data_IF_172233799272
#
_entry.id   IF_172233799272
#
_cell.length_a   1.000
_cell.length_b   1.000
_cell.length_c   1.000
_cell.angle_alpha   90.00
_cell.angle_beta   90.00
_cell.angle_gamma   90.00
#
_symmetry.space_group_name_H-M   'P 1'
#
loop_
_entity.id
_entity.type
_entity.pdbx_description
1 polymer ?
#
# COMPACT_ATOMS: atom_id res chain seq x y z
N UNK A 1 11.43 13.52 61.68
CA UNK A 1 12.16 11.83 62.62
C UNK A 1 11.63 10.64 61.49
N UNK A 2 12.77 10.50 60.50
CA UNK A 2 13.25 8.83 60.32
C UNK A 2 12.25 8.21 59.98
N UNK A 3 11.77 7.41 59.24
CA UNK A 3 11.05 6.07 58.28
C UNK A 3 11.52 4.78 59.60
N UNK A 4 10.52 4.62 59.03
CA UNK A 4 9.96 2.94 59.79
C UNK A 4 10.53 2.20 58.66
N UNK A 5 11.53 1.21 58.90
CA UNK A 5 12.07 -0.20 58.23
C UNK A 5 11.58 -1.41 58.12
N UNK A 6 12.28 -2.29 57.61
CA UNK A 6 11.82 -3.82 57.70
C UNK A 6 10.76 -4.55 57.29
N UNK A 7 10.62 -6.02 56.66
CA UNK A 7 11.95 -6.80 56.77
C UNK A 7 11.14 -7.18 55.49
N UNK A 8 11.70 -7.91 54.54
CA UNK A 8 12.79 -9.56 54.27
C UNK A 8 12.16 -10.64 54.18
N UNK A 9 12.82 -11.44 52.90
CA UNK A 9 13.02 -13.37 53.07
C UNK A 9 11.70 -13.76 52.85
N UNK A 10 11.13 -14.54 51.58
CA UNK A 10 11.99 -15.71 51.43
C UNK A 10 11.55 -16.77 50.24
N UNK A 11 13.18 -17.00 49.37
CA UNK A 11 12.95 -18.49 48.34
C UNK A 11 11.94 -19.80 48.50
N UNK A 12 11.30 -19.59 47.39
CA UNK A 12 11.07 -21.72 47.33
C UNK A 12 11.33 -22.19 45.62
N UNK A 13 12.48 -22.55 45.45
CA UNK A 13 12.59 -23.89 44.69
C UNK A 13 11.81 -25.08 44.92
N UNK A 14 11.45 -25.44 43.54
CA UNK A 14 11.15 -26.87 42.84
C UNK A 14 11.30 -26.88 41.95
N UNK A 15 12.21 -27.52 41.14
CA UNK A 15 12.33 -29.33 40.70
C UNK A 15 11.53 -29.38 39.47
N UNK A 16 12.04 -30.21 38.08
CA UNK A 16 13.47 -31.21 38.13
C UNK A 16 13.61 -31.69 36.96
N UNK A 17 14.75 -31.90 36.46
CA UNK A 17 15.50 -33.10 35.91
C UNK A 17 14.51 -33.68 35.34
N UNK A 18 14.78 -35.10 33.66
CA UNK A 18 16.40 -34.86 33.14
C UNK A 18 16.04 -35.43 31.74
N UNK A 19 16.88 -35.60 30.85
CA UNK A 19 17.37 -35.78 29.87
C UNK A 19 16.81 -37.09 28.98
N UNK A 20 16.72 -37.18 27.49
CA UNK A 20 16.77 -38.46 26.83
C UNK A 20 16.76 -38.49 25.45
N UNK A 21 18.28 -39.12 25.28
CA UNK A 21 19.06 -39.32 24.27
C UNK A 21 18.22 -40.68 22.79
N UNK A 22 18.66 -40.69 21.79
CA UNK A 22 19.83 -41.21 21.13
C UNK A 22 19.10 -41.46 19.55
N UNK A 23 19.92 -40.66 18.46
CA UNK A 23 19.76 -41.67 17.04
C UNK A 23 18.97 -41.67 16.14
N UNK A 24 18.63 -41.96 14.44
CA UNK A 24 19.59 -42.68 13.83
C UNK A 24 19.42 -41.74 12.46
N UNK A 25 19.95 -41.37 11.36
CA UNK A 25 20.25 -40.86 10.45
C UNK A 25 19.33 -41.52 9.14
N UNK A 26 18.46 -40.93 8.91
CA UNK A 26 18.34 -40.87 6.74
C UNK A 26 18.69 -39.70 6.16
N UNK A 27 19.82 -39.72 5.51
CA UNK A 27 19.91 -39.13 4.28
C UNK A 27 19.08 -39.21 3.38
N UNK A 28 18.21 -38.72 2.89
CA UNK A 28 17.41 -38.41 1.97
C UNK A 28 17.63 -37.15 1.14
N UNK A 29 18.56 -37.11 0.85
CA UNK A 29 18.58 -36.07 -0.82
C UNK A 29 17.71 -35.57 -1.70
N UNK A 30 16.91 -35.20 -1.46
CA UNK A 30 15.39 -35.11 -1.88
C UNK A 30 16.37 -33.66 -3.37
N UNK A 31 16.72 -34.35 -4.02
CA UNK A 31 17.19 -33.54 -5.21
C UNK A 31 15.85 -32.88 -5.77
N UNK A 32 15.41 -32.11 -4.92
CA UNK A 32 14.32 -30.84 -5.59
C UNK A 32 14.50 -30.21 -6.65
N UNK A 33 14.39 -30.48 -7.94
CA UNK A 33 15.02 -29.39 -9.25
C UNK A 33 14.16 -28.48 -9.07
N UNK A 34 14.57 -27.43 -8.10
CA UNK A 34 13.88 -25.99 -8.27
C UNK A 34 14.30 -25.58 -9.63
N UNK A 35 12.94 -26.02 -10.53
CA UNK A 35 12.86 -25.10 -11.46
C UNK A 35 11.82 -23.87 -11.19
N UNK A 36 12.78 -22.83 -10.22
CA UNK A 36 12.38 -21.45 -9.95
C UNK A 36 12.93 -21.23 -11.49
N UNK A 37 12.25 -21.23 -12.38
CA UNK A 37 11.93 -20.41 -13.60
C UNK A 37 12.17 -19.27 -13.08
N UNK A 38 13.46 -18.48 -12.98
CA UNK A 38 13.66 -16.78 -12.53
C UNK A 38 12.44 -16.06 -13.03
N UNK A 39 11.36 -15.66 -11.83
CA UNK A 39 10.61 -15.03 -12.05
C UNK A 39 11.35 -13.74 -12.02
N UNK A 40 11.48 -13.23 -13.31
CA UNK A 40 12.28 -11.77 -13.60
C UNK A 40 11.37 -10.57 -12.47
N UNK A 41 12.41 -10.29 -11.54
CA UNK A 41 11.44 -9.86 -10.87
C UNK A 41 10.13 -8.86 -11.19
N UNK A 42 9.01 -9.04 -11.08
CA UNK A 42 8.23 -8.03 -11.11
C UNK A 42 8.21 -6.97 -10.70
N UNK A 43 8.15 -6.27 -11.77
CA UNK A 43 8.81 -4.25 -11.70
C UNK A 43 8.00 -3.83 -10.06
N UNK A 44 8.91 -3.98 -9.36
CA UNK A 44 8.28 -3.32 -8.10
C UNK A 44 7.37 -2.08 -8.27
N UNK A 45 6.24 -1.83 -8.29
CA UNK A 45 5.36 -0.83 -8.45
C UNK A 45 4.84 -0.59 -6.91
N UNK A 46 5.78 0.52 -6.80
CA UNK A 46 5.46 1.03 -5.02
C UNK A 46 5.21 2.72 -5.68
N UNK A 47 4.40 3.32 -4.94
CA UNK A 47 3.44 4.69 -5.03
C UNK A 47 2.36 3.79 -5.19
N UNK A 48 1.39 5.07 -5.81
CA UNK A 48 0.26 4.91 -6.70
C UNK A 48 0.46 3.82 -7.92
N UNK A 49 1.54 3.66 -8.88
CA UNK A 49 1.77 2.64 -9.35
C UNK A 49 1.07 1.24 -9.38
N UNK A 50 1.16 1.12 -7.59
CA UNK A 50 0.69 -0.06 -6.91
C UNK A 50 -0.75 -0.09 -7.10
N UNK A 51 -1.65 1.14 -7.02
CA UNK A 51 -3.12 1.20 -7.76
C UNK A 51 -3.62 0.76 -8.67
N UNK A 52 -2.55 0.78 -9.90
CA UNK A 52 -2.57 0.67 -11.61
C UNK A 52 -3.10 -0.91 -11.95
N UNK A 53 -4.26 -1.45 -12.67
CA UNK A 53 -4.43 -2.78 -13.13
C UNK A 53 -3.82 -3.37 -13.50
N UNK A 54 -3.12 -2.57 -14.75
CA UNK A 54 -2.29 -3.04 -15.50
C UNK A 54 -1.14 -2.64 -15.58
N UNK A 55 0.27 -2.98 -14.76
CA UNK A 55 1.16 -3.14 -14.35
C UNK A 55 1.96 -2.29 -15.56
N UNK A 56 1.93 -2.75 -17.14
CA UNK A 56 2.94 -2.30 -18.14
C UNK A 56 2.10 -1.14 -18.62
N UNK A 57 1.09 -0.68 -18.22
CA UNK A 57 0.70 0.71 -18.36
C UNK A 57 0.79 1.51 -17.24
N UNK A 58 1.18 1.25 -16.26
CA UNK A 58 1.44 1.82 -14.49
C UNK A 58 1.79 3.08 -14.47
N UNK A 59 3.23 3.55 -15.21
CA UNK A 59 3.90 4.38 -15.42
C UNK A 59 2.94 5.70 -16.29
N UNK A 60 2.26 5.31 -17.42
CA UNK A 60 1.85 6.24 -18.07
C UNK A 60 0.70 6.63 -17.45
N UNK A 61 -0.27 6.23 -16.72
CA UNK A 61 -1.78 6.24 -15.86
C UNK A 61 -1.06 7.38 -14.95
N UNK A 62 0.07 7.01 -14.36
CA UNK A 62 0.53 7.67 -13.11
C UNK A 62 1.67 9.30 -13.95
N UNK A 63 1.81 9.23 -14.82
CA UNK A 63 2.56 10.35 -15.39
C UNK A 63 1.27 11.30 -16.03
N UNK A 64 0.03 10.77 -16.52
CA UNK A 64 -1.16 11.78 -17.12
C UNK A 64 -1.99 12.30 -15.83
N UNK A 65 -1.64 11.36 -14.59
CA UNK A 65 -2.35 11.88 -13.20
C UNK A 65 -1.73 13.47 -12.87
N UNK A 66 -0.12 12.83 -13.01
CA UNK A 66 0.67 14.27 -12.25
C UNK A 66 0.46 15.32 -13.69
N UNK A 67 0.23 15.14 -14.96
CA UNK A 67 0.14 16.18 -15.99
C UNK A 67 -1.20 17.12 -15.46
N UNK A 68 -2.11 15.86 -14.94
CA UNK A 68 -3.45 16.92 -15.21
C UNK A 68 -3.71 17.30 -13.46
N UNK A 69 -3.11 16.97 -12.47
CA UNK A 69 -2.86 17.61 -11.38
C UNK A 69 -1.53 19.17 -11.30
N UNK A 70 -1.30 19.29 -12.38
CA UNK A 70 -0.07 19.84 -12.27
C UNK A 70 -0.58 21.89 -12.72
N UNK A 71 -0.32 22.27 -11.52
CA UNK A 71 -0.89 23.67 -11.10
C UNK A 71 -2.52 23.85 -10.67
N UNK A 72 -3.47 22.61 -10.31
CA UNK A 72 -4.14 22.43 -9.56
C UNK A 72 -3.93 22.54 -7.94
N UNK A 73 -4.94 23.86 -7.31
CA UNK A 73 -5.22 24.34 -5.75
C UNK A 73 -6.11 23.69 -5.23
N UNK A 74 -6.91 23.54 -5.41
CA UNK A 74 -7.92 23.15 -4.96
C UNK A 74 -7.90 21.23 -4.61
N UNK A 75 -8.10 20.89 -3.23
CA UNK A 75 -8.20 19.52 -3.18
C UNK A 75 -8.95 18.45 -3.87
N UNK A 76 -10.19 19.06 -4.70
CA UNK A 76 -11.27 18.58 -5.57
C UNK A 76 -10.62 18.68 -6.65
N UNK A 77 -9.83 19.48 -7.19
CA UNK A 77 -9.22 20.13 -8.67
C UNK A 77 -7.95 18.61 -8.88
N UNK A 78 -7.12 18.66 -7.97
CA UNK A 78 -6.48 17.55 -7.41
C UNK A 78 -6.76 16.42 -7.70
N UNK A 79 -8.05 15.98 -6.69
CA UNK A 79 -8.25 14.33 -6.42
C UNK A 79 -8.94 14.07 -7.89
N UNK A 80 -9.43 14.72 -8.52
CA UNK A 80 -9.91 14.46 -9.97
C UNK A 80 -9.60 13.72 -10.88
N UNK A 81 -8.14 14.20 -11.10
CA UNK A 81 -7.56 12.86 -12.49
C UNK A 81 -7.67 11.46 -11.66
N UNK A 82 -7.53 11.38 -10.42
CA UNK A 82 -7.24 10.29 -10.11
C UNK A 82 -8.34 9.32 -9.65
N UNK A 83 -9.89 10.05 -9.38
CA UNK A 83 -11.18 9.70 -9.63
C UNK A 83 -11.49 8.84 -11.30
N UNK A 84 -10.78 10.14 -11.57
CA UNK A 84 -10.94 9.67 -13.32
C UNK A 84 -10.55 8.21 -13.54
N UNK A 85 -9.20 8.09 -13.40
CA UNK A 85 -8.12 6.71 -13.58
C UNK A 85 -9.37 6.11 -13.14
N UNK A 86 -9.88 5.62 -12.22
CA UNK A 86 -10.27 4.88 -11.35
C UNK A 86 -11.66 4.55 -12.07
N UNK A 87 -12.28 5.56 -12.24
CA UNK A 87 -13.65 5.60 -12.93
C UNK A 87 -13.65 5.14 -14.37
N UNK A 88 -12.20 5.15 -15.12
CA UNK A 88 -11.84 4.33 -16.55
C UNK A 88 -11.71 2.97 -16.36
N UNK A 89 -11.24 2.53 -15.07
CA UNK A 89 -10.94 0.76 -14.91
C UNK A 89 -9.72 1.13 -14.76
N UNK A 90 -8.71 1.80 -14.94
CA UNK A 90 -7.25 1.84 -14.75
C UNK A 90 -6.70 1.61 -14.04
N UNK A 91 -7.17 1.65 -12.94
CA UNK A 91 -6.95 1.74 -11.20
C UNK A 91 -7.66 1.73 -10.56
N UNK A 92 -7.37 0.53 -9.46
CA UNK A 92 -8.34 0.32 -8.01
C UNK A 92 -8.43 1.86 -7.25
N UNK A 93 -9.11 1.89 -6.40
CA UNK A 93 -8.85 2.80 -5.04
C UNK A 93 -7.83 2.40 -4.29
N UNK A 94 -6.80 3.98 -4.97
CA UNK A 94 -5.61 3.85 -3.67
C UNK A 94 -5.75 4.20 -2.39
N UNK A 95 -4.90 3.46 -1.89
CA UNK A 95 -4.67 4.25 -0.28
C UNK A 95 -4.05 5.47 0.29
N UNK A 96 -4.16 5.97 1.14
CA UNK A 96 -3.41 6.40 1.48
C UNK A 96 -2.22 6.93 1.27
N UNK A 97 -1.82 6.23 2.19
CA UNK A 97 0.05 5.43 1.66
C UNK A 97 0.66 5.51 0.25
N UNK A 98 -0.68 5.18 -0.22
CA UNK A 98 0.06 4.64 -2.07
C UNK A 98 0.49 6.53 -2.36
N UNK A 99 -0.86 6.99 -2.09
CA UNK A 99 -1.44 8.34 -3.27
C UNK A 99 -0.20 9.28 -2.34
N UNK A 100 0.09 9.36 -1.26
CA UNK A 100 1.08 9.99 -0.45
C UNK A 100 2.07 9.83 -0.53
N UNK A 101 3.35 8.89 -0.78
CA UNK A 101 3.97 8.21 -0.78
C UNK A 101 4.56 8.84 -2.53
N UNK A 102 3.43 9.00 -3.60
CA UNK A 102 3.71 9.29 -4.49
C UNK A 102 3.71 10.92 -4.90
N UNK A 103 2.88 11.52 -4.16
CA UNK A 103 2.22 13.18 -3.87
C UNK A 103 2.52 13.43 -2.57
N UNK A 104 4.02 13.39 -1.80
CA UNK A 104 3.89 13.88 -1.05
C UNK A 104 3.43 15.81 -0.58
N UNK A 105 4.13 16.74 -1.22
CA UNK A 105 4.01 17.84 -1.38
C UNK A 105 2.41 18.40 -1.40
N UNK A 106 1.43 17.75 -2.02
CA UNK A 106 0.28 17.41 -2.55
C UNK A 106 -1.07 18.37 -1.64
N UNK A 107 -1.92 19.02 -1.74
CA UNK A 107 -2.61 19.93 -0.90
C UNK A 107 -3.72 19.30 -1.11
N UNK A 108 -3.48 17.84 -0.31
CA UNK A 108 -4.77 17.14 0.12
C UNK A 108 -4.20 16.44 1.69
N UNK A 109 -6.18 16.38 2.56
CA UNK A 109 -5.73 16.00 3.32
C UNK A 109 -6.47 14.86 3.55
N UNK A 110 -5.37 13.71 4.14
CA UNK A 110 -6.07 12.48 4.20
C UNK A 110 -7.52 12.08 4.44
N UNK A 111 -8.40 12.92 5.00
CA UNK A 111 -9.71 13.19 5.19
C UNK A 111 -10.41 13.33 3.70
N UNK A 112 -9.32 13.83 2.90
CA UNK A 112 -10.55 14.58 1.96
C UNK A 112 -10.00 13.68 1.03
N UNK A 113 -8.66 12.96 0.88
CA UNK A 113 -8.57 11.82 -0.04
C UNK A 113 -9.52 10.93 0.11
N UNK A 114 -10.28 10.50 1.21
CA UNK A 114 -11.24 8.90 1.30
C UNK A 114 -12.42 9.67 0.85
N UNK A 115 -12.64 11.01 0.81
CA UNK A 115 -13.67 11.28 0.31
C UNK A 115 -14.60 11.57 -1.00
N UNK A 116 -13.02 12.16 -1.52
CA UNK A 116 -13.15 12.93 -3.31
C UNK A 116 -12.54 11.43 -3.76
N UNK A 117 -11.98 10.60 -3.69
CA UNK A 117 -11.41 9.26 -4.40
C UNK A 117 -12.38 8.55 -5.13
N UNK A 118 -13.87 8.52 -4.26
CA UNK A 118 -14.85 7.64 -4.43
C UNK A 118 -15.43 7.73 -5.53
N UNK A 119 -15.63 6.95 -6.95
CA UNK A 119 -15.99 7.46 -8.53
C UNK A 119 -17.45 7.56 -8.12
N UNK A 120 -18.33 7.19 -7.18
CA UNK A 120 -19.90 8.31 -7.05
C UNK A 120 -19.83 9.60 -6.38
N UNK A 121 -18.93 10.28 -6.12
CA UNK A 121 -18.54 11.56 -5.96
C UNK A 121 -19.61 12.56 -6.41
N UNK A 122 -20.47 12.65 -5.87
CA UNK A 122 -21.23 13.53 -6.08
C UNK A 122 -20.48 15.07 -6.62
N UNK A 123 -19.48 15.73 -6.27
CA UNK A 123 -18.89 16.54 -6.42
C UNK A 123 -18.26 16.56 -8.00
N UNK A 124 -18.16 15.55 -8.53
CA UNK A 124 -17.93 15.07 -10.02
C UNK A 124 -19.15 14.99 -11.27
N UNK A 125 -20.32 14.62 -10.46
CA UNK A 125 -21.19 13.77 -11.10
C UNK A 125 -21.81 14.90 -12.62
N UNK A 126 -21.87 16.30 -13.06
CA UNK A 126 -21.69 17.10 -13.91
C UNK A 126 -20.54 17.42 -14.79
N UNK A 127 -19.68 17.23 -14.17
CA UNK A 127 -18.23 17.85 -14.83
C UNK A 127 -17.50 17.17 -15.71
N UNK A 128 -18.01 17.90 -16.76
CA UNK A 128 -17.74 17.78 -18.77
C UNK A 128 -16.10 17.47 -18.56
N UNK A 129 -15.42 18.13 -17.45
CA UNK A 129 -13.70 17.87 -17.06
C UNK A 129 -13.79 16.69 -16.77
N UNK A 130 -14.28 15.98 -15.88
CA UNK A 130 -14.12 14.78 -15.62
C UNK A 130 -14.54 13.43 -16.00
N UNK A 131 -15.71 13.72 -17.05
CA UNK A 131 -15.83 13.28 -18.08
C UNK A 131 -15.28 12.68 -19.12
N UNK A 132 -14.13 14.40 -19.76
CA UNK A 132 -13.44 13.72 -20.66
C UNK A 132 -11.91 13.26 -19.90
N UNK A 133 -11.77 13.47 -19.11
CA UNK A 133 -10.65 12.37 -18.68
C UNK A 133 -11.02 11.32 -18.07
N UNK A 134 -12.29 10.93 -17.77
CA UNK A 134 -12.29 9.68 -17.51
C UNK A 134 -12.06 8.62 -19.79
N UNK A 135 -13.03 9.71 -20.13
CA UNK A 135 -12.11 9.06 -21.83
C UNK A 135 -11.31 9.35 -22.14
N UNK A 136 -10.04 9.46 -21.88
CA UNK A 136 -8.96 10.30 -22.32
C UNK A 136 -7.97 8.84 -21.37
N UNK A 137 -8.51 8.61 -20.06
CA UNK A 137 -7.81 7.27 -19.41
C UNK A 137 -8.31 6.30 -19.87
N UNK A 138 -9.52 5.94 -20.58
CA UNK A 138 -9.75 4.86 -21.28
C UNK A 138 -9.38 4.39 -22.37
N UNK A 139 -8.32 5.13 -22.75
CA UNK A 139 -7.92 4.95 -24.24
C UNK A 139 -6.15 4.32 -24.30
N UNK A 140 -5.93 4.62 -22.96
CA UNK A 140 -4.43 4.59 -22.44
C UNK A 140 -4.38 3.14 -22.74
#
# INVERSE_FOLDING_TARGET
>A
MTPKSNSSVTLKNKGKQLNRALHLKDSAQSKVISHTKTITSLPSNKGLKAAVVDYKKAEAVVNMISELMYGKCTPMDVMMPTTAAIAAGQMREPKWKEYHNTYPDVVVSEKSFYRLRKINNKSYQNSEAFRKMVADFSKL
#
